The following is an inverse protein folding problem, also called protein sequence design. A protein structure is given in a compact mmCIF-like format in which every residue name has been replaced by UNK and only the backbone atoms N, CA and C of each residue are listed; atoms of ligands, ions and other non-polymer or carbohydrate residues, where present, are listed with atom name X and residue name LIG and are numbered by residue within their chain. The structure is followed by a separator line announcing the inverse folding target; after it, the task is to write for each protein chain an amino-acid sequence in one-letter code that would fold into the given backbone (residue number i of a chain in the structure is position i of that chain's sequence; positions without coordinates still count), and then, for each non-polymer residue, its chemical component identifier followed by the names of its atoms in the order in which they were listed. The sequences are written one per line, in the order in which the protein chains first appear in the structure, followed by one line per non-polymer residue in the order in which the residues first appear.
data_IF_231114920534
#
_entry.id   IF_231114920534
#
_cell.length_a   1.000
_cell.length_b   1.000
_cell.length_c   1.000
_cell.angle_alpha   90.00
_cell.angle_beta   90.00
_cell.angle_gamma   90.00
#
_symmetry.space_group_name_H-M   'P 1'
#
loop_
_entity.id
_entity.type
_entity.pdbx_description
1 polymer ?
#
# COMPACT_ATOMS: atom_id res chain seq x y z
N UNK A 1 2.85 26.61 -10.66
CA UNK A 1 3.50 24.84 -10.50
C UNK A 1 2.65 23.77 -11.70
N UNK A 2 3.65 22.98 -11.67
CA UNK A 2 2.78 21.70 -12.48
C UNK A 2 1.78 21.01 -11.80
N UNK A 3 0.82 21.04 -12.02
CA UNK A 3 -0.52 20.35 -11.36
C UNK A 3 -1.05 19.29 -12.07
N UNK A 4 -1.09 18.21 -11.17
CA UNK A 4 -2.18 17.33 -11.37
C UNK A 4 -3.47 17.47 -11.75
N UNK A 5 -4.64 16.85 -12.49
CA UNK A 5 -5.61 17.39 -12.36
C UNK A 5 -6.49 16.48 -11.54
N UNK A 6 -7.46 16.93 -10.78
CA UNK A 6 -8.39 16.63 -9.89
C UNK A 6 -8.93 14.79 -10.09
N UNK A 7 -9.09 15.12 -11.42
CA UNK A 7 -9.44 13.79 -12.16
C UNK A 7 -8.54 12.68 -12.70
N UNK A 8 -7.34 13.17 -13.12
CA UNK A 8 -6.99 11.91 -12.99
C UNK A 8 -6.29 11.70 -11.65
N UNK A 9 -6.26 12.06 -10.58
CA UNK A 9 -5.27 12.00 -9.27
C UNK A 9 -6.63 10.99 -8.89
N UNK A 10 -7.84 11.32 -8.55
CA UNK A 10 -8.85 10.15 -8.25
C UNK A 10 -9.12 9.81 -8.98
N UNK A 11 -8.81 9.21 -10.67
CA UNK A 11 -8.73 7.50 -10.75
C UNK A 11 -7.81 6.81 -10.49
N UNK A 12 -6.26 7.69 -10.38
CA UNK A 12 -4.84 6.97 -9.68
C UNK A 12 -5.58 6.40 -8.20
N UNK A 13 -6.00 7.23 -7.40
CA UNK A 13 -6.26 6.62 -6.12
C UNK A 13 -6.91 5.89 -6.00
N UNK A 14 -8.18 5.41 -6.77
CA UNK A 14 -8.86 4.63 -7.22
C UNK A 14 -8.13 3.14 -7.32
N UNK A 15 -7.51 3.13 -8.26
CA UNK A 15 -6.75 2.17 -8.72
C UNK A 15 -5.86 1.45 -7.59
N UNK A 16 -5.54 2.33 -6.47
CA UNK A 16 -4.59 2.12 -5.28
C UNK A 16 -5.48 1.27 -4.17
N UNK A 17 -6.41 1.99 -4.10
CA UNK A 17 -7.52 1.41 -3.19
C UNK A 17 -7.80 -0.04 -3.58
N UNK A 18 -8.37 0.13 -4.78
CA UNK A 18 -8.74 -1.49 -5.82
C UNK A 18 -7.61 -2.16 -5.52
N UNK A 19 -6.33 -2.08 -5.26
CA UNK A 19 -5.39 -2.78 -5.51
C UNK A 19 -4.94 -2.93 -6.54
N UNK A 20 -5.02 -2.55 -7.88
CA UNK A 20 -4.89 -2.38 -9.34
C UNK A 20 -3.04 -1.76 -9.14
N UNK A 21 -2.84 -1.01 -8.62
CA UNK A 21 -1.65 -0.14 -8.76
C UNK A 21 -0.91 -0.37 -7.18
N UNK A 22 -0.05 -0.67 -6.35
CA UNK A 22 0.72 -0.39 -5.53
C UNK A 22 1.02 1.24 -5.13
N UNK A 23 1.39 1.73 -4.09
CA UNK A 23 1.63 2.95 -3.60
C UNK A 23 2.81 3.53 -4.43
N UNK A 24 4.16 2.53 -4.67
CA UNK A 24 5.18 3.35 -5.28
C UNK A 24 4.57 3.15 -6.94
N UNK A 25 3.95 2.54 -8.01
CA UNK A 25 2.84 3.20 -9.09
C UNK A 25 1.97 4.24 -8.90
N UNK A 26 1.85 4.38 -8.15
CA UNK A 26 0.17 5.36 -7.71
C UNK A 26 1.38 6.35 -8.01
N UNK A 27 2.55 6.85 -7.03
CA UNK A 27 3.42 7.88 -6.89
C UNK A 27 4.11 8.30 -7.77
N UNK A 28 4.42 6.95 -8.69
CA UNK A 28 5.47 7.17 -10.53
C UNK A 28 4.05 7.73 -11.22
N UNK A 29 2.58 7.37 -11.47
CA UNK A 29 1.28 7.94 -12.24
C UNK A 29 1.45 9.33 -11.89
N UNK A 30 1.11 9.26 -10.38
CA UNK A 30 0.59 11.11 -10.21
C UNK A 30 1.91 11.88 -10.62
N UNK A 31 3.07 11.82 -10.38
CA UNK A 31 4.63 12.44 -10.85
C UNK A 31 4.25 12.44 -12.47
N UNK A 32 4.57 11.35 -13.23
CA UNK A 32 4.23 11.23 -14.66
C UNK A 32 3.00 12.40 -15.10
N UNK A 33 1.94 12.39 -14.78
CA UNK A 33 0.68 13.40 -15.35
C UNK A 33 1.42 14.51 -14.74
N UNK A 34 2.22 14.77 -13.44
CA UNK A 34 2.18 16.23 -12.84
C UNK A 34 3.11 17.06 -13.79
N UNK A 35 4.57 16.15 -14.19
CA UNK A 35 5.49 16.95 -14.81
C UNK A 35 5.17 16.69 -16.43
N UNK A 36 5.46 17.78 -17.39
CA UNK A 36 5.48 17.69 -18.56
C UNK A 36 6.46 16.73 -19.55
N UNK A 37 7.42 16.39 -18.76
CA UNK A 37 8.77 15.55 -19.02
C UNK A 37 9.13 14.31 -18.21
N UNK A 38 8.95 13.18 -18.57
CA UNK A 38 9.27 12.02 -17.85
C UNK A 38 10.52 12.10 -17.62
N UNK A 39 11.37 12.82 -17.71
CA UNK A 39 12.81 13.17 -17.30
C UNK A 39 12.69 14.25 -15.70
N UNK A 40 12.06 14.83 -16.07
CA UNK A 40 11.48 16.02 -14.61
C UNK A 40 10.85 15.08 -13.48
N UNK A 41 9.72 14.46 -14.27
CA UNK A 41 9.04 13.17 -13.18
C UNK A 41 9.88 12.22 -12.49
N UNK A 42 10.99 11.90 -13.40
CA UNK A 42 12.07 10.96 -12.68
C UNK A 42 13.27 11.74 -11.94
N UNK A 43 13.40 12.91 -12.56
CA UNK A 43 14.01 13.93 -10.75
C UNK A 43 13.21 14.20 -10.24
N UNK A 44 12.35 14.32 -9.84
CA UNK A 44 11.50 14.61 -8.87
C UNK A 44 11.29 13.45 -7.86
N UNK A 45 11.30 12.12 -8.41
CA UNK A 45 11.26 11.12 -7.91
C UNK A 45 12.40 10.51 -7.12
N UNK A 46 13.68 10.58 -7.75
CA UNK A 46 15.20 10.28 -7.50
C UNK A 46 14.98 8.87 -8.11
N UNK A 47 14.55 8.50 -9.71
CA UNK A 47 14.62 7.71 -9.89
C UNK A 47 14.87 7.88 -11.67
N UNK A 48 15.65 6.27 -12.30
CA UNK A 48 16.77 6.50 -13.43
C UNK A 48 15.26 6.20 -14.24
N UNK A 49 15.37 6.42 -15.83
CA UNK A 49 14.19 7.00 -16.75
C UNK A 49 13.96 5.74 -17.28
N UNK A 50 14.66 4.51 -17.10
CA UNK A 50 14.72 3.21 -17.71
C UNK A 50 13.57 2.73 -16.77
N UNK A 51 13.86 2.75 -15.33
CA UNK A 51 12.79 2.08 -14.26
C UNK A 51 11.90 2.45 -14.75
N UNK A 52 11.29 4.11 -15.15
CA UNK A 52 9.86 4.09 -15.02
C UNK A 52 9.45 4.03 -16.23
N UNK A 53 9.95 3.84 -17.22
CA UNK A 53 9.59 3.60 -18.65
C UNK A 53 9.08 2.35 -18.49
N UNK A 54 9.49 1.25 -17.86
CA UNK A 54 9.50 -0.05 -17.56
C UNK A 54 8.09 -0.61 -16.56
N UNK A 55 8.12 0.41 -15.83
CA UNK A 55 6.83 0.26 -14.97
C UNK A 55 5.99 0.82 -15.31
N UNK A 56 5.56 1.64 -16.41
CA UNK A 56 4.59 2.23 -17.42
C UNK A 56 4.49 1.10 -18.63
N UNK A 57 5.27 0.54 -18.69
CA UNK A 57 5.22 -0.24 -19.88
C UNK A 57 4.57 -1.59 -19.26
N UNK A 58 4.73 -1.83 -18.05
CA UNK A 58 4.08 -2.71 -17.25
C UNK A 58 2.72 -2.61 -16.96
N UNK A 59 2.20 -1.82 -16.39
CA UNK A 59 1.17 -1.29 -16.34
C UNK A 59 0.37 -0.82 -17.52
N UNK A 60 0.59 -0.68 -18.40
CA UNK A 60 0.61 -0.94 -20.15
C UNK A 60 -0.51 -2.15 -20.46
N UNK A 61 0.73 -3.09 -20.75
CA UNK A 61 0.36 -4.35 -20.63
C UNK A 61 0.03 -4.90 -19.53
N UNK A 62 -0.84 -4.58 -18.49
CA UNK A 62 -1.15 -4.93 -17.51
C UNK A 62 -2.81 -4.35 -17.39
N UNK A 63 -3.49 -3.63 -18.63
CA UNK A 63 -4.62 -2.83 -19.36
C UNK A 63 -4.76 -1.86 -18.23
N UNK A 64 -4.26 -1.37 -17.29
CA UNK A 64 -3.90 -0.46 -16.33
C UNK A 64 -4.10 1.16 -17.45
N UNK A 65 -2.93 1.27 -18.18
CA UNK A 65 -2.39 2.02 -19.29
C UNK A 65 -2.26 1.91 -20.32
N UNK A 66 -3.28 2.94 -21.38
CA UNK A 66 -3.96 2.88 -22.62
C UNK A 66 -2.27 3.76 -23.13
N UNK A 67 -2.02 3.23 -24.26
CA UNK A 67 -0.53 3.65 -25.03
C UNK A 67 -1.28 4.70 -26.38
N UNK A 68 -1.35 5.98 -26.33
CA UNK A 68 -1.88 6.67 -26.86
C UNK A 68 -0.79 7.28 -28.41
N UNK A 69 0.55 6.71 -27.93
CA UNK A 69 1.73 6.96 -28.90
C UNK A 69 2.97 6.63 -28.50
N UNK A 70 4.22 6.92 -29.16
CA UNK A 70 5.29 7.17 -28.53
C UNK A 70 5.15 7.69 -27.44
N UNK A 71 5.40 6.59 -26.26
CA UNK A 71 6.18 7.27 -24.49
C UNK A 71 4.64 7.96 -23.78
N UNK A 72 3.43 7.67 -24.72
CA UNK A 72 2.76 8.44 -24.17
C UNK A 72 1.47 7.35 -23.26
N UNK A 73 1.14 7.33 -22.66
CA UNK A 73 0.11 6.92 -21.87
C UNK A 73 -1.20 7.55 -21.17
N UNK A 74 -1.97 6.80 -21.78
CA UNK A 74 -3.61 7.72 -20.25
C UNK A 74 -4.19 6.86 -19.39
N UNK A 75 -4.98 6.60 -18.56
CA UNK A 75 -5.15 5.86 -17.59
C UNK A 75 -6.58 5.31 -18.21
N UNK A 76 -6.82 4.02 -17.84
CA UNK A 76 -8.13 3.10 -18.68
C UNK A 76 -9.05 3.85 -17.70
N UNK A 77 -10.29 3.96 -18.11
CA UNK A 77 -11.55 4.46 -17.51
C UNK A 77 -12.38 3.43 -17.32
N UNK A 78 -11.71 2.47 -17.91
CA UNK A 78 -12.78 0.75 -18.31
C UNK A 78 -11.33 -0.40 -17.18
N UNK A 79 -12.12 -0.28 -15.93
CA UNK A 79 -11.55 -1.60 -14.97
C UNK A 79 -11.75 -2.64 -15.90
N UNK A 80 -12.66 -3.51 -16.57
CA UNK A 80 -13.04 -4.21 -17.11
C UNK A 80 -11.79 -4.81 -18.18
N UNK A 81 -11.30 -3.90 -18.41
CA UNK A 81 -10.28 -3.81 -19.73
C UNK A 81 -8.44 -4.43 -18.75
N UNK A 82 -8.46 -4.21 -17.48
CA UNK A 82 -7.70 -4.66 -16.51
C UNK A 82 -7.15 -6.04 -16.44
N UNK A 83 -6.15 -6.47 -17.03
CA UNK A 83 -5.99 -8.19 -17.17
C UNK A 83 -5.18 -8.49 -15.37
N UNK A 84 -4.79 -7.35 -14.66
CA UNK A 84 -3.79 -7.82 -13.17
C UNK A 84 -5.11 -8.41 -12.51
N UNK A 85 -4.68 -9.98 -12.21
CA UNK A 85 -5.01 -10.42 -11.19
C UNK A 85 -5.02 -9.91 -10.06
N UNK A 86 -6.04 -9.06 -8.76
CA UNK A 86 -5.50 -8.63 -7.56
C UNK A 86 -5.10 -9.72 -6.82
N UNK A 87 -4.33 -9.70 -5.99
CA UNK A 87 -3.82 -10.84 -5.05
C UNK A 87 -5.35 -10.58 -4.02
N UNK A 88 -5.32 -11.89 -3.34
CA UNK A 88 -6.93 -12.19 -2.85
C UNK A 88 -6.17 -11.69 -1.56
N UNK A 89 -7.75 -11.06 -0.72
CA UNK A 89 -7.02 -10.09 0.84
C UNK A 89 -6.93 -10.79 1.08
N UNK A 90 -6.03 -9.75 2.03
CA UNK A 90 -5.52 -10.64 2.64
C UNK A 90 -6.28 -11.46 4.52
N UNK A 91 -6.15 -11.98 4.49
CA UNK A 91 -6.62 -13.22 5.28
C UNK A 91 -7.11 -12.48 6.65
N UNK A 92 -8.28 -12.34 6.92
CA UNK A 92 -8.54 -11.92 8.16
C UNK A 92 -7.43 -12.34 9.44
N UNK A 93 -6.59 -11.19 9.83
CA UNK A 93 -5.90 -12.37 11.13
C UNK A 93 -6.82 -12.67 12.29
N UNK A 94 -6.59 -14.00 12.34
CA UNK A 94 -7.73 -14.51 13.18
C UNK A 94 -7.32 -14.12 14.55
N UNK A 95 -8.30 -13.58 15.10
CA UNK A 95 -8.16 -12.67 16.27
C UNK A 95 -8.23 -13.38 17.94
N UNK A 96 -8.00 -14.88 17.67
CA UNK A 96 -8.02 -15.90 18.57
C UNK A 96 -6.34 -16.06 18.63
N UNK A 97 -5.61 -15.12 19.59
CA UNK A 97 -4.42 -15.47 20.45
C UNK A 97 -5.18 -16.11 21.59
N UNK A 98 -4.44 -17.18 21.92
CA UNK A 98 -4.01 -17.90 23.36
C UNK A 98 -3.05 -17.04 23.99
N UNK A 99 -3.60 -15.90 25.31
CA UNK A 99 -2.44 -15.27 25.70
C UNK A 99 -3.01 -15.68 27.45
N UNK A 100 -1.99 -15.62 27.80
CA UNK A 100 -1.66 -16.49 29.52
C UNK A 100 -2.07 -15.09 30.02
N UNK A 101 -2.95 -14.79 31.30
CA UNK A 101 -2.75 -14.00 32.05
C UNK A 101 -2.01 -13.07 32.77
N UNK A 102 -0.57 -13.50 32.82
CA UNK A 102 0.66 -13.02 32.84
C UNK A 102 0.98 -12.14 31.54
N UNK A 103 1.10 -12.44 29.98
CA UNK A 103 0.95 -12.16 29.15
C UNK A 103 0.28 -11.00 28.78
N UNK A 104 -1.16 -11.01 29.27
CA UNK A 104 -2.35 -9.97 29.39
C UNK A 104 -1.91 -8.31 30.38
N UNK A 105 -1.39 -8.85 31.48
CA UNK A 105 -1.69 -7.78 32.25
C UNK A 105 0.24 -7.26 32.00
N UNK A 106 0.92 -8.07 31.47
CA UNK A 106 2.09 -7.40 31.01
C UNK A 106 2.12 -6.42 29.94
N UNK A 107 1.22 -6.80 29.07
CA UNK A 107 1.07 -6.03 27.62
C UNK A 107 0.12 -4.93 27.63
N UNK A 108 -0.73 -4.90 28.74
CA UNK A 108 -1.20 -3.68 29.44
C UNK A 108 -0.94 -2.57 29.49
N UNK A 109 -0.25 -3.19 30.35
CA UNK A 109 1.01 -2.05 31.14
C UNK A 109 2.20 -1.54 30.78
N UNK A 110 2.71 -2.00 29.59
CA UNK A 110 4.16 -1.71 29.03
C UNK A 110 4.02 -2.04 27.67
N UNK A 111 3.06 -1.94 27.23
CA UNK A 111 3.13 -2.29 25.44
C UNK A 111 3.55 -0.57 25.09
N UNK A 112 3.04 0.36 25.24
CA UNK A 112 3.43 1.41 24.92
C UNK A 112 4.59 1.98 25.38
N UNK A 113 4.86 1.50 26.02
CA UNK A 113 6.63 2.28 26.71
C UNK A 113 7.66 1.50 26.54
N UNK A 114 7.57 -0.06 26.44
CA UNK A 114 8.54 -1.30 26.32
C UNK A 114 9.50 -1.20 25.02
N UNK A 115 8.86 -0.48 23.87
CA UNK A 115 9.51 0.02 22.63
C UNK A 115 9.19 -0.83 21.18
N UNK A 116 9.64 -1.31 20.54
CA UNK A 116 9.39 -1.90 19.13
C UNK A 116 8.52 -3.76 19.66
N UNK A 117 7.59 -3.56 18.29
CA UNK A 117 6.86 -4.71 18.74
C UNK A 117 8.18 -5.93 18.56
N UNK A 118 9.18 -5.82 17.51
CA UNK A 118 10.29 -6.91 17.61
C UNK A 118 10.86 -7.35 19.05
N UNK A 119 10.95 -6.02 20.09
CA UNK A 119 11.09 -5.90 21.39
C UNK A 119 10.61 -6.55 22.18
N UNK A 120 9.11 -6.38 22.01
CA UNK A 120 8.03 -7.35 23.06
C UNK A 120 8.22 -8.88 22.60
N UNK A 121 8.23 -8.57 21.16
CA UNK A 121 8.11 -10.27 20.71
C UNK A 121 9.43 -11.05 21.58
N UNK A 122 10.64 -10.31 21.63
CA UNK A 122 11.56 -11.40 22.36
C UNK A 122 11.59 -11.06 24.21
N UNK A 123 10.68 -10.08 24.38
CA UNK A 123 10.33 -10.31 25.88
C UNK A 123 10.15 -11.11 25.72
N UNK A 124 8.35 -11.70 25.52
CA UNK A 124 7.04 -12.38 25.37
C UNK A 124 7.57 -13.94 24.91
N UNK A 125 8.53 -14.09 24.32
CA UNK A 125 9.05 -15.44 23.88
C UNK A 125 7.97 -15.65 22.32
N UNK A 126 7.63 -15.08 21.64
CA UNK A 126 6.43 -14.79 21.15
C UNK A 126 7.05 -14.20 19.84
N UNK A 127 6.13 -14.23 18.95
CA UNK A 127 6.55 -14.32 17.14
C UNK A 127 5.67 -12.41 17.12
N UNK A 128 6.73 -11.70 15.95
CA UNK A 128 5.90 -9.82 16.24
C UNK A 128 4.97 -10.05 15.51
N UNK A 129 4.27 -11.29 14.95
CA UNK A 129 3.11 -11.88 14.24
C UNK A 129 1.95 -11.37 15.51
N UNK A 130 2.28 -12.71 16.54
CA UNK A 130 1.43 -12.97 17.23
C UNK A 130 1.49 -11.37 18.46
N UNK A 131 2.50 -10.65 18.99
CA UNK A 131 2.89 -9.63 19.36
C UNK A 131 1.60 -8.69 19.14
N UNK A 132 1.02 -8.85 17.69
CA UNK A 132 0.31 -7.68 16.78
C UNK A 132 -0.81 -7.68 17.26
N UNK A 133 -1.37 -9.50 16.70
CA UNK A 133 -2.21 -10.09 17.73
C UNK A 133 -2.77 -9.35 18.76
N UNK A 134 -2.01 -9.92 19.65
CA UNK A 134 -2.29 -9.68 20.97
C UNK A 134 -2.85 -8.39 21.20
N UNK A 135 -1.99 -7.22 20.58
CA UNK A 135 -2.14 -5.65 21.05
C UNK A 135 -3.69 -5.13 20.03
N UNK A 136 -3.82 -5.91 19.04
CA UNK A 136 -5.45 -5.82 18.42
C UNK A 136 -6.08 -6.39 19.33
N UNK A 137 -6.32 -7.47 19.97
CA UNK A 137 -7.33 -7.95 20.74
C UNK A 137 -7.40 -7.60 21.85
N UNK A 138 -6.25 -6.88 22.41
CA UNK A 138 -6.19 -5.72 23.97
C UNK A 138 -6.72 -4.47 23.66
N UNK A 139 -7.03 -4.22 22.29
CA UNK A 139 -7.27 -2.33 21.62
C UNK A 139 -6.62 -1.48 21.72
N UNK A 140 -5.02 -2.20 22.12
CA UNK A 140 -3.66 -1.51 22.27
C UNK A 140 -3.07 -0.85 21.09
N UNK A 141 -3.57 -1.20 19.98
CA UNK A 141 -3.51 -0.35 18.46
C UNK A 141 -4.56 -1.06 17.57
N UNK A 142 -5.08 0.03 17.10
CA UNK A 142 -5.99 0.18 16.64
C UNK A 142 -5.84 0.17 14.71
N UNK A 143 -4.46 0.97 14.94
CA UNK A 143 -3.87 0.93 13.20
C UNK A 143 -3.69 -0.15 12.17
N UNK A 144 -4.24 -1.43 12.52
CA UNK A 144 -4.96 -2.16 11.73
C UNK A 144 -5.99 -2.55 12.02
N UNK A 145 -6.81 -1.89 12.24
CA UNK A 145 -8.50 -2.24 11.96
C UNK A 145 -8.79 -1.93 10.19
N UNK A 146 -8.40 -3.05 9.48
CA UNK A 146 -8.99 -2.84 8.05
C UNK A 146 -10.50 -2.25 8.40
N UNK A 147 -10.74 -1.00 7.76
CA UNK A 147 -12.03 -0.31 7.65
C UNK A 147 -13.05 -1.72 6.39
N UNK A 148 -13.82 -2.28 7.02
CA UNK A 148 -15.03 -2.50 6.34
C UNK A 148 -15.58 -3.84 7.30
N UNK A 149 -16.13 -3.46 8.27
CA UNK A 149 -17.75 -4.34 8.67
C UNK A 149 -19.04 -3.41 8.20
N UNK A 150 -19.79 -3.68 7.13
CA UNK A 150 -20.86 -3.70 6.74
C UNK A 150 -20.87 -5.29 7.40
#
# INVERSE_FOLDING_TARGET
MPELTPEIESRIDNLLEDGYVSTVEARILKAYYTFDTQKEACHSLGMIPTSMSAILSGLSREGILIKMGRGQYEVTDDVGTIKKELPPPPDPIKTEVIMSKKERSWMLKNYKKFGTRTQIARHLKRSKTDVIRMAIALKLDQKNKGSRCD
#
